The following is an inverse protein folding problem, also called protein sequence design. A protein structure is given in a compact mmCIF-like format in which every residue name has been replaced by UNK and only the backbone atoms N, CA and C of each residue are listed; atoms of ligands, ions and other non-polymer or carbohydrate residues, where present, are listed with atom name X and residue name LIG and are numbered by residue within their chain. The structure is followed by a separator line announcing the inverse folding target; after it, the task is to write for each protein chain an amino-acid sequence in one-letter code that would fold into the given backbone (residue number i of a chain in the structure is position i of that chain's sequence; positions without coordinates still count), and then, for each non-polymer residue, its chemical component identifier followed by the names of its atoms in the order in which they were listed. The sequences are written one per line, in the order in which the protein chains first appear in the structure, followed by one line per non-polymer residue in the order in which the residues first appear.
data_IF_504308556318
#
_entry.id   IF_504308556318
#
_cell.length_a   1.000
_cell.length_b   1.000
_cell.length_c   1.000
_cell.angle_alpha   90.00
_cell.angle_beta   90.00
_cell.angle_gamma   90.00
#
_symmetry.space_group_name_H-M   'P 1'
#
loop_
_entity.id
_entity.type
_entity.pdbx_description
1 polymer ?
#
# COMPACT_ATOMS: atom_id res chain seq x y z
N UNK A 1 5.96 -3.09 -0.88
CA UNK A 1 4.94 -4.05 -1.76
C UNK A 1 3.83 -3.02 -2.31
N UNK A 2 3.99 -2.93 -3.42
CA UNK A 2 2.79 -2.14 -3.58
C UNK A 2 1.26 -2.87 -3.83
N UNK A 3 0.56 -2.14 -3.48
CA UNK A 3 -1.61 -2.84 -3.28
C UNK A 3 -1.83 -2.99 -4.24
N UNK A 4 -1.93 -4.03 -4.78
CA UNK A 4 -2.81 -4.13 -5.73
C UNK A 4 -4.27 -3.81 -6.15
N UNK A 5 -4.66 -4.02 -7.13
CA UNK A 5 -6.47 -2.99 -6.89
C UNK A 5 -7.25 -4.42 -6.61
N UNK A 6 -6.74 -5.91 -6.76
CA UNK A 6 -7.46 -7.16 -5.87
C UNK A 6 -7.59 -6.64 -4.36
N UNK A 7 -6.15 -6.52 -3.55
CA UNK A 7 -5.97 -6.11 -2.69
C UNK A 7 -6.94 -4.75 -2.34
N UNK A 8 -6.91 -4.26 -2.44
CA UNK A 8 -8.00 -2.45 -2.45
C UNK A 8 -9.59 -3.49 -2.11
N UNK A 9 -9.99 -4.28 -3.28
CA UNK A 9 -11.43 -4.95 -3.41
C UNK A 9 -11.61 -5.94 -2.28
N UNK A 10 -10.96 -6.20 -2.29
CA UNK A 10 -11.07 -7.85 -0.78
C UNK A 10 -10.89 -6.94 0.86
N UNK A 11 -10.19 -5.49 0.96
CA UNK A 11 -10.51 -4.89 1.70
C UNK A 11 -11.97 -4.20 2.04
N UNK A 12 -12.41 -3.92 0.58
CA UNK A 12 -13.71 -3.43 0.70
C UNK A 12 -14.88 -4.08 0.54
N UNK A 13 -14.80 -5.60 0.14
CA UNK A 13 -15.25 -6.68 0.25
C UNK A 13 -15.45 -7.23 1.42
N UNK A 14 -14.87 -7.25 2.27
CA UNK A 14 -14.94 -7.82 3.93
C UNK A 14 -15.27 -6.59 4.69
N UNK A 15 -14.97 -5.35 4.23
CA UNK A 15 -15.72 -4.34 5.20
C UNK A 15 -17.70 -4.60 4.52
N UNK A 16 -17.70 -4.82 3.49
CA UNK A 16 -19.26 -4.56 3.46
C UNK A 16 -19.53 -5.69 4.01
N UNK A 17 -19.45 -6.99 3.82
CA UNK A 17 -19.89 -8.45 4.17
C UNK A 17 -19.62 -8.06 5.74
N UNK A 18 -18.68 -7.87 6.24
CA UNK A 18 -18.53 -7.26 8.11
C UNK A 18 -20.28 -6.95 8.47
N UNK A 19 -19.94 -5.39 7.47
CA UNK A 19 -20.79 -4.52 8.13
C UNK A 19 -22.70 -5.36 7.54
N UNK A 20 -22.74 -6.07 7.02
CA UNK A 20 -24.29 -6.40 6.96
C UNK A 20 -24.30 -7.37 7.80
N UNK A 21 -23.44 -8.35 8.38
CA UNK A 21 -23.48 -8.93 9.10
C UNK A 21 -23.89 -8.34 10.29
N UNK A 22 -23.37 -6.94 10.65
CA UNK A 22 -23.52 -6.07 12.06
C UNK A 22 -25.42 -5.52 12.17
N UNK A 23 -25.49 -5.24 10.51
CA UNK A 23 -27.00 -4.49 10.49
C UNK A 23 -28.32 -5.53 10.58
N UNK A 24 -27.95 -6.59 10.04
CA UNK A 24 -28.79 -7.78 10.52
C UNK A 24 -29.06 -8.09 11.82
N UNK A 25 -28.01 -8.48 12.16
CA UNK A 25 -28.00 -8.64 13.59
C UNK A 25 -28.89 -7.39 14.66
N UNK A 26 -28.27 -6.58 14.13
CA UNK A 26 -29.11 -4.95 15.26
C UNK A 26 -30.28 -4.95 14.68
N UNK A 27 -30.51 -5.02 13.58
CA UNK A 27 -32.41 -5.38 12.83
C UNK A 27 -33.21 -6.29 13.92
N UNK A 28 -32.58 -7.57 13.88
CA UNK A 28 -32.99 -8.72 14.65
C UNK A 28 -32.93 -8.65 15.97
N UNK A 29 -31.89 -8.04 16.63
CA UNK A 29 -31.79 -7.53 18.43
C UNK A 29 -33.37 -6.28 18.54
N UNK A 30 -33.41 -5.70 17.10
CA UNK A 30 -34.65 -4.41 17.86
C UNK A 30 -36.02 -4.74 17.26
N UNK A 31 -36.18 -6.02 16.47
CA UNK A 31 -37.06 -6.83 16.54
C UNK A 31 -37.76 -7.84 17.17
N UNK A 32 -36.75 -8.78 18.07
CA UNK A 32 -37.01 -9.99 18.51
C UNK A 32 -36.68 -9.69 19.81
N UNK A 33 -36.48 -8.56 20.16
CA UNK A 33 -36.42 -8.09 21.72
C UNK A 33 -36.60 -9.00 22.56
N UNK A 34 -38.11 -9.56 22.93
CA UNK A 34 -38.20 -10.25 23.96
C UNK A 34 -37.86 -12.11 23.52
N UNK A 35 -37.26 -12.24 22.57
CA UNK A 35 -36.72 -13.70 22.56
C UNK A 35 -35.29 -13.39 22.72
N UNK A 36 -34.68 -12.47 22.60
CA UNK A 36 -33.35 -12.25 22.69
C UNK A 36 -32.99 -11.93 24.29
N UNK A 37 -34.03 -11.15 25.16
CA UNK A 37 -34.23 -11.23 26.11
C UNK A 37 -34.02 -12.14 26.91
N UNK A 38 -35.36 -12.95 26.34
CA UNK A 38 -35.55 -14.51 27.04
C UNK A 38 -34.32 -15.41 27.17
N UNK A 39 -33.95 -15.17 26.24
CA UNK A 39 -31.93 -16.08 25.98
C UNK A 39 -31.25 -15.29 26.58
N UNK A 40 -30.88 -13.92 26.99
CA UNK A 40 -30.12 -13.63 27.96
C UNK A 40 -30.34 -13.91 29.34
N UNK A 41 -31.81 -13.92 29.93
CA UNK A 41 -32.07 -14.47 31.03
C UNK A 41 -31.99 -16.02 31.48
N UNK A 42 -31.57 -16.61 30.46
CA UNK A 42 -31.58 -18.16 30.91
C UNK A 42 -30.38 -18.55 30.70
N UNK A 43 -29.33 -17.17 30.62
CA UNK A 43 -28.12 -17.69 30.36
C UNK A 43 -26.87 -17.54 31.31
N UNK A 44 -26.38 -18.68 31.64
CA UNK A 44 -25.64 -18.95 32.98
C UNK A 44 -24.95 -17.74 33.95
N UNK A 45 -24.39 -16.64 32.74
CA UNK A 45 -23.60 -15.22 33.19
C UNK A 45 -24.78 -14.48 33.21
N UNK A 46 -25.75 -14.42 32.75
CA UNK A 46 -26.40 -13.27 32.38
C UNK A 46 -26.02 -12.13 33.60
N UNK A 47 -26.52 -13.00 35.12
CA UNK A 47 -26.80 -12.09 36.25
C UNK A 47 -25.56 -11.41 36.87
N UNK A 48 -24.11 -12.12 36.33
CA UNK A 48 -22.70 -11.80 36.65
C UNK A 48 -22.15 -10.50 35.68
N UNK A 49 -22.35 -10.67 34.47
CA UNK A 49 -21.94 -9.60 33.45
C UNK A 49 -23.03 -8.64 32.74
N UNK A 50 -23.96 -9.27 32.77
CA UNK A 50 -25.24 -8.10 32.16
C UNK A 50 -26.29 -7.56 32.86
N UNK A 51 -27.32 -8.12 33.50
CA UNK A 51 -28.34 -8.11 34.42
C UNK A 51 -27.92 -6.83 35.43
N UNK A 52 -26.60 -6.56 35.60
CA UNK A 52 -26.39 -5.77 36.94
C UNK A 52 -26.31 -4.45 36.36
N UNK A 53 -25.99 -4.60 35.39
CA UNK A 53 -25.90 -3.42 34.19
C UNK A 53 -27.17 -2.03 34.24
N UNK A 54 -28.02 -3.24 33.68
CA UNK A 54 -29.54 -2.93 33.33
C UNK A 54 -30.29 -4.06 32.77
N UNK A 55 -32.00 -3.49 32.96
CA UNK A 55 -32.95 -4.72 32.24
C UNK A 55 -32.39 -5.42 31.11
N UNK A 56 -32.57 -6.71 30.92
CA UNK A 56 -32.36 -7.71 29.70
C UNK A 56 -32.61 -7.08 28.72
N UNK A 57 -33.94 -6.79 28.48
CA UNK A 57 -34.52 -5.34 27.17
C UNK A 57 -33.85 -4.30 26.77
N UNK A 58 -33.38 -3.55 27.64
CA UNK A 58 -33.14 -2.44 28.11
C UNK A 58 -31.31 -2.64 26.99
N UNK A 59 -30.50 -3.24 27.96
CA UNK A 59 -29.12 -4.25 27.30
C UNK A 59 -29.32 -4.63 25.52
N UNK A 60 -30.50 -5.62 25.35
CA UNK A 60 -30.76 -6.57 23.77
C UNK A 60 -30.55 -4.72 22.92
N UNK A 61 -32.44 -4.00 23.70
CA UNK A 61 -32.18 -2.56 22.72
C UNK A 61 -30.65 -1.81 22.29
N UNK A 62 -30.02 -1.44 23.46
CA UNK A 62 -29.15 -0.59 23.40
C UNK A 62 -27.41 -1.12 22.47
N UNK A 63 -28.13 -3.00 22.61
CA UNK A 63 -26.93 -3.44 21.84
C UNK A 63 -27.36 -3.35 20.16
N UNK A 64 -28.73 -3.92 20.08
CA UNK A 64 -29.21 -3.69 18.65
C UNK A 64 -29.00 -2.11 18.16
N UNK A 65 -29.66 -1.50 18.60
CA UNK A 65 -29.02 0.23 18.16
C UNK A 65 -27.58 0.55 17.48
N UNK A 66 -26.66 -0.32 19.10
CA UNK A 66 -25.08 0.11 18.65
C UNK A 66 -24.93 -0.83 17.08
N UNK A 67 -25.07 -2.05 17.42
CA UNK A 67 -24.97 -2.84 16.20
C UNK A 67 -25.31 -1.98 14.85
N UNK A 68 -26.38 -1.51 14.92
CA UNK A 68 -26.92 -1.28 13.35
C UNK A 68 -26.04 -0.17 13.23
N UNK A 69 -26.15 0.90 14.05
CA UNK A 69 -25.31 2.15 13.65
C UNK A 69 -24.20 2.04 13.70
N UNK A 70 -23.37 1.10 14.36
CA UNK A 70 -22.19 0.90 13.87
C UNK A 70 -22.20 0.26 12.54
N UNK A 71 -22.34 -1.08 12.35
CA UNK A 71 -22.81 -1.23 11.50
C UNK A 71 -22.76 -0.36 9.72
N UNK A 72 -23.36 0.23 9.94
CA UNK A 72 -24.00 1.37 9.01
C UNK A 72 -22.56 2.39 8.65
N UNK A 73 -22.09 2.59 10.13
CA UNK A 73 -20.93 4.06 9.94
C UNK A 73 -19.62 2.56 9.37
N UNK A 74 -19.48 1.68 9.75
CA UNK A 74 -18.36 0.92 8.86
C UNK A 74 -18.58 0.40 7.75
N UNK A 75 -19.85 0.43 7.28
CA UNK A 75 -20.17 -0.03 6.09
C UNK A 75 -19.79 1.22 4.96
N UNK A 76 -19.95 2.22 5.67
CA UNK A 76 -19.71 4.45 5.02
C UNK A 76 -18.17 4.25 4.99
N UNK A 77 -17.22 3.67 5.83
CA UNK A 77 -15.96 4.24 6.32
C UNK A 77 -15.84 5.12 7.12
N UNK A 78 -16.77 5.32 7.75
CA UNK A 78 -16.44 6.98 8.27
C UNK A 78 -16.40 6.46 9.88
N UNK A 79 -14.89 7.21 10.30
CA UNK A 79 -14.03 6.71 12.00
C UNK A 79 -14.29 5.18 11.89
N UNK A 80 -13.92 4.52 10.84
CA UNK A 80 -13.41 2.73 11.12
C UNK A 80 -13.11 2.19 12.22
N UNK A 81 -11.85 2.66 12.68
CA UNK A 81 -11.25 2.29 13.47
C UNK A 81 -11.97 2.34 14.98
N UNK A 82 -12.60 3.32 15.40
CA UNK A 82 -13.13 3.83 16.86
C UNK A 82 -14.80 3.04 16.35
N UNK A 83 -15.14 3.35 14.87
CA UNK A 83 -16.65 1.68 15.40
C UNK A 83 -16.27 1.04 15.41
N UNK A 84 -15.32 0.24 14.77
CA UNK A 84 -14.83 -1.36 15.17
C UNK A 84 -14.62 -1.42 16.62
N UNK A 85 -13.67 -0.70 17.03
CA UNK A 85 -13.60 -0.46 18.70
C UNK A 85 -15.28 -0.67 19.44
N UNK A 86 -16.23 0.30 19.30
CA UNK A 86 -17.31 0.28 19.64
C UNK A 86 -17.88 -0.94 19.41
N UNK A 87 -18.36 -1.34 18.20
CA UNK A 87 -18.57 -2.91 18.01
C UNK A 87 -17.96 -3.87 18.41
N UNK A 88 -16.69 -4.05 18.93
CA UNK A 88 -16.15 -5.02 19.84
C UNK A 88 -16.19 -5.02 20.89
N UNK A 89 -16.21 -3.45 21.53
CA UNK A 89 -16.89 -3.97 23.27
C UNK A 89 -18.38 -4.08 22.95
N UNK A 90 -18.75 -3.77 22.25
CA UNK A 90 -20.79 -4.31 22.19
C UNK A 90 -20.26 -6.21 21.89
N UNK A 91 -20.22 -6.76 20.85
CA UNK A 91 -19.79 -8.18 20.50
C UNK A 91 -19.74 -8.86 22.00
N UNK A 92 -18.29 -8.59 22.11
CA UNK A 92 -17.27 -9.08 23.61
C UNK A 92 -18.71 -9.62 24.49
N UNK A 93 -19.35 -9.07 25.48
CA UNK A 93 -20.36 -9.16 26.27
C UNK A 93 -21.33 -10.21 25.62
N UNK A 94 -21.97 -9.93 24.83
CA UNK A 94 -22.84 -10.72 23.85
C UNK A 94 -22.23 -12.14 23.97
N UNK A 95 -21.18 -12.11 23.15
CA UNK A 95 -21.07 -13.73 22.98
C UNK A 95 -20.23 -14.35 24.55
N UNK A 96 -19.96 -13.47 25.72
CA UNK A 96 -19.44 -14.32 26.62
C UNK A 96 -20.81 -14.73 27.58
N UNK A 97 -21.80 -13.89 27.57
CA UNK A 97 -23.23 -14.22 28.35
C UNK A 97 -23.49 -15.03 27.63
N UNK A 98 -24.17 -14.72 26.10
CA UNK A 98 -25.22 -16.22 25.54
C UNK A 98 -24.95 -16.79 25.01
N UNK A 99 -23.29 -16.95 24.42
CA UNK A 99 -23.03 -18.22 23.54
C UNK A 99 -21.72 -18.94 24.44
N UNK A 100 -21.20 -18.65 25.42
CA UNK A 100 -20.47 -19.71 26.15
C UNK A 100 -21.15 -20.72 26.14
N UNK A 101 -22.64 -20.69 27.14
CA UNK A 101 -23.14 -21.54 27.84
C UNK A 101 -24.49 -22.03 27.40
N UNK A 102 -24.77 -22.21 25.86
CA UNK A 102 -25.73 -22.73 24.56
C UNK A 102 -25.42 -23.87 24.33
N UNK A 103 -26.53 -24.67 24.43
CA UNK A 103 -26.36 -26.03 24.06
C UNK A 103 -26.81 -26.43 22.61
N UNK A 104 -27.02 -25.33 21.62
CA UNK A 104 -26.86 -25.36 20.68
C UNK A 104 -26.21 -25.38 19.36
N UNK A 105 -24.89 -26.25 20.33
CA UNK A 105 -23.54 -26.25 19.15
C UNK A 105 -22.88 -24.75 18.99
N UNK A 106 -21.34 -24.98 18.56
CA UNK A 106 -20.26 -24.37 18.87
C UNK A 106 -20.52 -23.41 17.39
N UNK A 107 -21.24 -23.73 16.47
CA UNK A 107 -21.31 -22.65 15.29
C UNK A 107 -21.70 -21.18 15.53
N UNK A 108 -22.22 -20.77 16.38
CA UNK A 108 -23.16 -19.18 16.69
C UNK A 108 -21.58 -18.43 17.48
N UNK A 109 -20.84 -19.04 18.48
CA UNK A 109 -19.76 -18.63 18.43
C UNK A 109 -18.75 -18.37 17.81
N UNK A 110 -18.10 -19.62 16.86
CA UNK A 110 -17.39 -19.44 16.13
C UNK A 110 -17.83 -18.22 15.16
N UNK A 111 -19.00 -18.07 15.14
CA UNK A 111 -19.12 -16.48 13.74
C UNK A 111 -18.58 -15.48 14.50
N UNK A 112 -19.05 -15.58 16.24
CA UNK A 112 -18.32 -14.19 16.67
C UNK A 112 -16.72 -14.52 17.09
N UNK A 113 -16.41 -14.88 17.26
CA UNK A 113 -14.70 -15.08 17.11
C UNK A 113 -14.18 -14.66 15.49
N UNK A 114 -14.77 -15.15 14.80
CA UNK A 114 -14.53 -14.68 13.15
C UNK A 114 -14.75 -13.12 13.34
N UNK A 115 -15.97 -12.68 13.26
CA UNK A 115 -16.40 -11.27 13.85
C UNK A 115 -15.35 -10.31 14.76
N UNK A 116 -15.03 -10.65 15.92
CA UNK A 116 -13.92 -10.07 16.78
C UNK A 116 -12.59 -10.09 16.11
N UNK A 117 -12.49 -10.85 15.02
CA UNK A 117 -11.41 -11.11 14.51
C UNK A 117 -11.19 -9.41 13.27
N UNK A 118 -11.92 -10.27 12.19
CA UNK A 118 -12.11 -9.01 11.45
C UNK A 118 -12.56 -7.20 12.40
N UNK A 119 -13.18 -6.88 13.51
CA UNK A 119 -13.15 -5.69 13.88
C UNK A 119 -11.72 -5.61 14.41
N UNK A 120 -11.15 -6.37 14.99
CA UNK A 120 -9.75 -6.20 14.48
C UNK A 120 -9.00 -6.13 13.96
N UNK A 121 -9.25 -6.47 13.21
CA UNK A 121 -8.33 -6.08 11.32
C UNK A 121 -8.81 -4.26 11.50
N UNK A 122 -10.29 -3.86 11.45
CA UNK A 122 -10.40 -2.78 11.25
C UNK A 122 -10.28 -1.39 11.99
N UNK A 123 -9.87 -2.04 13.59
CA UNK A 123 -9.23 -1.35 14.84
C UNK A 123 -7.66 -0.82 13.85
N UNK A 124 -7.32 -1.74 13.31
CA UNK A 124 -5.89 -1.66 13.30
C UNK A 124 -5.08 -1.08 11.89
N UNK A 125 -6.22 -1.37 11.01
CA UNK A 125 -5.92 -0.99 9.48
C UNK A 125 -6.71 -0.07 9.52
N UNK A 126 -8.04 0.74 10.21
CA UNK A 126 -8.82 1.26 9.15
C UNK A 126 -9.82 1.11 8.35
N UNK A 127 -10.39 2.35 7.60
CA UNK A 127 -11.05 2.01 6.17
C UNK A 127 -10.47 1.49 5.26
N UNK A 128 -8.77 1.93 5.09
CA UNK A 128 -8.13 1.73 4.19
C UNK A 128 -8.46 2.11 2.66
N UNK A 129 -9.19 1.86 2.06
CA UNK A 129 -10.10 2.21 0.71
C UNK A 129 -11.52 2.06 0.75
N UNK A 130 -11.33 2.88 -0.17
CA UNK A 130 -12.96 3.38 -0.73
C UNK A 130 -13.85 4.26 0.64
N UNK A 131 -13.12 4.60 1.95
CA UNK A 131 -13.86 4.90 2.76
C UNK A 131 -14.41 6.51 2.86
N UNK A 132 -15.05 7.27 3.30
CA UNK A 132 -15.50 8.41 3.43
C UNK A 132 -14.30 9.01 4.44
N UNK A 133 -13.88 8.41 5.00
CA UNK A 133 -12.78 8.71 5.74
C UNK A 133 -11.37 9.26 5.15
N UNK A 134 -10.87 8.81 3.85
CA UNK A 134 -10.55 9.04 2.82
C UNK A 134 -10.63 10.09 2.03
N UNK A 135 -12.00 10.10 1.70
CA UNK A 135 -12.42 11.20 1.09
C UNK A 135 -12.35 12.70 1.48
N UNK A 136 -12.47 12.64 3.22
CA UNK A 136 -12.45 13.91 4.08
C UNK A 136 -11.38 14.56 3.99
N UNK A 137 -9.74 13.59 4.31
CA UNK A 137 -8.19 13.31 4.59
C UNK A 137 -7.93 14.16 2.70
N UNK A 138 -8.36 13.21 1.95
CA UNK A 138 -7.73 14.19 0.58
C UNK A 138 -8.34 15.71 -0.18
N UNK A 139 -10.33 15.85 0.52
CA UNK A 139 -10.06 16.71 0.29
C UNK A 139 -9.88 17.97 1.18
N UNK A 140 -9.59 17.68 2.84
CA UNK A 140 -8.25 18.74 3.55
C UNK A 140 -7.36 18.99 2.79
N UNK A 141 -6.52 18.16 2.45
CA UNK A 141 -5.06 18.13 1.54
C UNK A 141 -5.07 18.86 0.03
N UNK A 142 -5.96 18.68 -0.32
CA UNK A 142 -6.39 19.62 -1.67
C UNK A 142 -7.03 20.81 -1.16
N UNK A 143 -7.35 21.11 -0.32
CA UNK A 143 -7.52 22.35 0.09
C UNK A 143 -6.75 22.96 0.54
N UNK A 144 -5.59 22.37 1.41
CA UNK A 144 -4.28 23.53 2.32
C UNK A 144 -3.32 23.10 0.96
N UNK A 145 -3.43 22.55 -0.05
CA UNK A 145 -2.47 22.69 -1.46
C UNK A 145 -3.20 24.00 -2.39
N UNK A 146 -4.71 24.29 -2.57
CA UNK A 146 -4.99 24.78 -3.19
C UNK A 146 -4.92 26.37 -2.58
N UNK A 147 -4.84 26.49 -1.32
CA UNK A 147 -4.16 27.75 0.05
C UNK A 147 -2.49 27.70 -0.26
N UNK A 148 -1.86 26.82 0.13
CA UNK A 148 -0.43 26.95 -0.49
C UNK A 148 -0.28 27.68 -2.10
N UNK A 149 -0.52 27.44 -3.13
CA UNK A 149 -0.34 27.79 -4.18
C UNK A 149 -0.80 29.02 -4.35
N UNK A 150 -2.17 29.57 -3.89
CA UNK A 150 -3.04 30.86 -3.86
C UNK A 150 -2.21 31.79 -3.09
N UNK A 151 -1.03 31.21 -2.20
CA UNK A 151 -0.04 32.08 -1.39
C UNK A 151 1.43 32.10 -2.09
N UNK A 152 1.18 31.24 -2.92
CA UNK A 152 2.48 31.46 -3.67
C UNK A 152 2.48 31.90 -4.96
N UNK A 153 0.99 32.10 -5.46
CA UNK A 153 0.71 32.98 -6.69
C UNK A 153 1.08 34.53 -5.97
N UNK A 154 0.07 34.82 -4.53
CA UNK A 154 0.22 36.59 -4.34
C UNK A 154 1.64 36.72 -4.41
N UNK A 155 2.38 36.01 -3.87
CA UNK A 155 3.45 36.34 -3.55
C UNK A 155 4.57 36.28 -4.85
N UNK A 156 4.48 35.67 -5.41
CA UNK A 156 5.11 36.25 -6.65
C UNK A 156 4.38 37.30 -7.55
N UNK A 157 3.14 37.31 -7.65
CA UNK A 157 2.79 38.47 -8.24
C UNK A 157 3.42 39.91 -7.19
N UNK A 158 3.16 40.03 -6.38
CA UNK A 158 3.77 41.02 -5.01
C UNK A 158 4.63 41.45 -5.35
N UNK A 159 5.89 40.30 -5.92
CA UNK A 159 7.60 40.51 -6.25
C UNK A 159 7.57 40.88 -7.61
N UNK A 160 6.83 40.30 -8.70
CA UNK A 160 6.47 41.08 -10.21
C UNK A 160 5.86 42.63 -9.79
N UNK A 161 4.99 42.95 -9.12
CA UNK A 161 5.48 44.12 -9.33
C UNK A 161 6.13 45.25 -8.15
N UNK A 162 6.87 44.78 -7.49
CA UNK A 162 7.64 45.24 -6.62
C UNK A 162 9.36 45.18 -7.58
N UNK A 163 9.16 44.47 -8.95
CA UNK A 163 10.50 44.70 -9.64
C UNK A 163 9.78 45.42 -10.66
N UNK A 164 8.30 45.76 -11.10
CA UNK A 164 8.34 46.74 -12.21
C UNK A 164 8.27 48.42 -11.71
N UNK A 165 8.73 48.89 -10.65
CA UNK A 165 8.70 50.20 -10.31
C UNK A 165 10.37 50.38 -10.48
N UNK A 166 11.30 50.18 -10.96
CA UNK A 166 12.48 50.50 -10.47
C UNK A 166 13.36 50.46 -12.16
N UNK A 167 12.89 50.46 -13.53
CA UNK A 167 13.31 50.65 -15.12
C UNK A 167 12.90 52.17 -15.33
N UNK A 168 13.82 53.02 -15.02
CA UNK A 168 13.60 54.02 -15.77
C UNK A 168 14.97 54.51 -16.58
N UNK A 169 15.00 54.93 -17.81
CA UNK A 169 16.50 55.38 -18.13
C UNK A 169 17.38 54.70 -18.67
N UNK A 170 17.43 53.85 -19.43
CA UNK A 170 18.40 53.65 -20.08
C UNK A 170 18.35 53.51 -21.63
N UNK A 171 18.74 54.61 -22.60
CA UNK A 171 18.65 54.61 -23.66
C UNK A 171 19.98 54.10 -24.50
N UNK A 172 19.70 53.17 -25.02
CA UNK A 172 20.92 52.08 -25.11
C UNK A 172 20.34 51.66 -27.32
N UNK A 173 20.82 52.33 -28.13
CA UNK A 173 20.79 52.43 -29.24
C UNK A 173 21.03 50.61 -29.82
N UNK A 174 19.86 50.08 -30.03
CA UNK A 174 19.83 48.42 -30.87
C UNK A 174 19.97 48.39 -32.30
N UNK A 175 21.22 47.54 -32.12
CA UNK A 175 21.16 47.42 -33.92
C UNK A 175 20.56 45.93 -33.52
N UNK A 176 20.00 45.88 -34.77
CA UNK A 176 19.08 44.86 -35.74
C UNK A 176 19.88 43.94 -35.63
N UNK A 177 20.18 42.31 -34.88
CA UNK A 177 20.60 41.62 -35.45
C UNK A 177 19.41 40.53 -34.85
N UNK A 178 18.91 39.31 -36.37
CA UNK A 178 18.33 38.58 -36.99
C UNK A 178 18.93 37.50 -35.91
N UNK A 179 18.27 36.53 -35.19
CA UNK A 179 18.32 35.23 -34.75
C UNK A 179 18.65 34.13 -35.57
N UNK A 180 19.86 33.56 -36.27
CA UNK A 180 20.09 32.56 -36.91
C UNK A 180 19.83 31.41 -35.92
N UNK A 181 18.65 30.86 -36.21
CA UNK A 181 18.11 29.35 -36.09
C UNK A 181 19.56 28.90 -35.76
N UNK A 182 20.33 28.29 -34.56
CA UNK A 182 21.46 26.75 -34.47
C UNK A 182 20.66 25.97 -34.09
N UNK A 183 20.59 25.31 -34.95
CA UNK A 183 20.18 23.90 -34.30
C UNK A 183 21.21 23.29 -33.29
N UNK A 184 20.98 23.26 -32.41
CA UNK A 184 21.90 22.32 -31.38
C UNK A 184 21.64 20.60 -31.69
N UNK A 185 22.44 20.32 -32.19
CA UNK A 185 22.40 18.80 -32.38
C UNK A 185 22.72 18.31 -31.09
N UNK A 186 21.98 17.61 -30.73
CA UNK A 186 21.61 16.77 -29.17
C UNK A 186 22.47 15.51 -29.69
N UNK A 187 24.05 16.22 -28.89
CA UNK A 187 24.95 15.02 -28.22
C UNK A 187 24.14 13.86 -27.60
N UNK A 188 23.98 13.05 -28.36
CA UNK A 188 23.34 11.60 -27.81
C UNK A 188 24.20 11.20 -26.28
N UNK A 189 24.06 12.12 -25.09
CA UNK A 189 24.50 11.46 -23.84
C UNK A 189 24.10 10.48 -23.60
N UNK A 190 24.52 8.93 -24.14
CA UNK A 190 24.52 7.56 -23.53
C UNK A 190 24.22 7.78 -21.99
N UNK A 191 23.72 6.84 -21.61
CA UNK A 191 23.40 6.44 -20.26
C UNK A 191 23.04 4.93 -19.72
N UNK A 192 23.72 4.76 -18.53
CA UNK A 192 23.97 3.78 -17.76
C UNK A 192 22.84 3.78 -16.52
N UNK A 193 22.21 1.84 -16.46
CA UNK A 193 21.30 1.87 -16.39
C UNK A 193 21.19 0.54 -15.05
N UNK A 194 21.30 0.55 -14.20
CA UNK A 194 21.50 -0.61 -12.99
C UNK A 194 20.09 -0.56 -12.46
N UNK A 195 19.33 -2.19 -12.32
CA UNK A 195 17.90 -2.72 -11.82
C UNK A 195 18.73 -3.90 -10.62
N UNK A 196 17.89 -3.21 -9.49
CA UNK A 196 17.82 -3.72 -8.32
C UNK A 196 16.55 -4.93 -8.55
N UNK A 197 16.75 -6.15 -8.45
CA UNK A 197 15.86 -7.77 -8.29
C UNK A 197 15.76 -8.14 -6.72
N UNK A 198 14.85 -8.19 -6.34
CA UNK A 198 14.45 -8.67 -5.09
C UNK A 198 13.87 -10.22 -5.04
N UNK A 199 12.96 -10.36 -5.64
CA UNK A 199 12.23 -11.90 -5.87
C UNK A 199 13.29 -12.62 -8.04
N UNK A 200 13.28 -13.66 -7.93
CA UNK A 200 13.51 -14.93 -9.01
C UNK A 200 12.69 -14.21 -10.37
N UNK A 201 10.99 -14.41 -9.77
CA UNK A 201 10.37 -13.56 -11.18
C UNK A 201 10.83 -12.21 -12.05
N UNK A 202 11.02 -11.26 -10.85
CA UNK A 202 11.83 -10.37 -11.50
C UNK A 202 12.69 -10.02 -12.78
N UNK A 203 13.45 -11.16 -12.44
CA UNK A 203 14.77 -11.30 -13.55
C UNK A 203 14.29 -11.31 -15.13
N UNK A 204 12.74 -12.23 -15.18
CA UNK A 204 12.23 -11.52 -16.57
C UNK A 204 11.96 -10.03 -17.15
N UNK A 205 11.28 -9.34 -15.57
CA UNK A 205 10.80 -7.92 -15.34
C UNK A 205 12.51 -7.19 -16.33
N UNK A 206 13.47 -7.77 -15.92
CA UNK A 206 14.42 -6.61 -16.02
C UNK A 206 15.30 -6.74 -17.24
N UNK A 207 15.22 -8.09 -17.62
CA UNK A 207 15.40 -8.71 -18.95
C UNK A 207 14.57 -8.17 -20.49
N UNK A 208 13.23 -8.16 -20.26
CA UNK A 208 12.55 -7.11 -20.71
C UNK A 208 12.54 -6.01 -21.07
N UNK A 209 12.81 -5.51 -19.66
CA UNK A 209 13.27 -4.04 -19.82
C UNK A 209 14.37 -3.62 -20.67
N UNK A 210 15.86 -4.51 -20.54
CA UNK A 210 17.15 -4.25 -20.64
C UNK A 210 16.80 -4.38 -22.84
N UNK A 211 16.01 -5.24 -23.06
CA UNK A 211 15.88 -5.79 -24.48
C UNK A 211 14.88 -4.55 -24.94
N UNK A 212 14.03 -3.31 -24.66
CA UNK A 212 13.48 -2.34 -24.61
C UNK A 212 14.55 -0.86 -24.39
N UNK A 213 15.00 -0.84 -23.45
CA UNK A 213 16.22 -0.06 -23.63
C UNK A 213 17.73 -0.27 -24.42
N UNK A 214 17.50 0.09 -25.47
CA UNK A 214 18.19 0.06 -26.31
C UNK A 214 19.08 0.92 -26.64
N UNK A 215 20.40 1.30 -27.26
CA UNK A 215 20.81 2.35 -27.84
C UNK A 215 20.62 3.31 -28.25
N UNK A 216 19.34 2.86 -29.60
CA UNK A 216 19.01 3.35 -30.67
C UNK A 216 16.99 4.06 -29.79
N UNK A 217 16.85 3.49 -28.46
CA UNK A 217 15.88 3.90 -27.96
C UNK A 217 15.48 5.29 -27.55
N UNK A 218 14.65 5.91 -27.24
CA UNK A 218 14.92 7.09 -26.26
C UNK A 218 15.45 7.43 -25.01
N UNK A 219 15.99 6.31 -24.55
CA UNK A 219 16.83 5.93 -23.29
C UNK A 219 18.01 5.82 -23.61
N UNK A 220 18.71 5.46 -24.97
CA UNK A 220 20.56 5.52 -25.20
C UNK A 220 21.21 4.69 -24.55
N UNK A 221 20.68 3.78 -24.33
CA UNK A 221 21.73 2.62 -23.38
C UNK A 221 22.80 2.44 -23.95
N UNK A 222 24.31 2.74 -23.01
CA UNK A 222 25.43 1.76 -22.82
C UNK A 222 25.32 0.94 -21.95
N UNK A 223 25.25 0.94 -20.79
CA UNK A 223 25.09 -0.40 -20.04
C UNK A 223 23.99 -0.21 -19.68
N UNK A 224 23.77 -1.86 -18.74
CA UNK A 224 22.40 -2.14 -18.15
C UNK A 224 23.20 -3.23 -17.40
N UNK A 225 23.54 -2.82 -15.35
CA UNK A 225 23.79 -3.73 -14.64
C UNK A 225 22.38 -4.38 -14.25
N UNK A 226 22.09 -5.66 -13.78
CA UNK A 226 21.13 -6.30 -13.03
C UNK A 226 22.27 -6.64 -11.06
N UNK A 227 21.12 -5.93 -10.56
CA UNK A 227 22.20 -6.98 -9.16
C UNK A 227 20.77 -7.38 -8.35
N UNK A 228 20.88 -8.77 -8.37
CA UNK A 228 20.46 -9.82 -7.75
C UNK A 228 20.62 -9.95 -6.10
N UNK A 229 19.23 -9.48 -5.50
CA UNK A 229 19.51 -9.52 -3.41
C UNK A 229 18.06 -11.17 -3.17
N UNK A 230 18.17 -10.57 -1.99
CA UNK A 230 17.12 -11.40 -1.24
C UNK A 230 16.98 -12.36 -2.45
N UNK A 231 15.72 -13.05 -2.01
CA UNK A 231 15.35 -14.30 -2.76
C UNK A 231 15.85 -14.58 -4.32
N UNK A 232 16.23 -13.20 -5.22
CA UNK A 232 16.71 -12.93 -6.46
C UNK A 232 17.88 -13.83 -6.48
N UNK A 233 18.46 -14.43 -5.43
CA UNK A 233 19.66 -14.94 -5.51
C UNK A 233 19.47 -16.56 -6.19
N UNK A 234 18.14 -16.99 -6.52
CA UNK A 234 17.65 -18.49 -6.50
C UNK A 234 17.95 -18.16 -8.10
N UNK A 235 17.29 -17.39 -8.51
CA UNK A 235 16.96 -17.17 -10.18
C UNK A 235 18.67 -17.62 -11.13
N UNK A 236 19.56 -17.80 -10.46
CA UNK A 236 21.25 -17.89 -10.68
C UNK A 236 21.73 -18.83 -10.44
N UNK A 237 20.92 -19.83 -9.46
CA UNK A 237 21.33 -21.23 -9.39
C UNK A 237 21.57 -22.05 -10.75
N UNK A 238 22.56 -23.16 -11.22
CA UNK A 238 21.96 -23.57 -12.04
C UNK A 238 21.08 -24.78 -12.08
N UNK A 239 20.23 -24.84 -13.40
CA UNK A 239 19.09 -25.71 -13.30
C UNK A 239 17.43 -24.87 -12.85
N UNK A 240 17.73 -23.39 -12.39
CA UNK A 240 16.85 -22.96 -12.12
C UNK A 240 15.88 -22.88 -13.10
N UNK A 241 14.43 -22.61 -13.35
CA UNK A 241 13.26 -22.07 -13.99
C UNK A 241 13.55 -20.89 -14.90
N UNK A 242 14.59 -19.63 -14.03
CA UNK A 242 14.84 -18.94 -15.35
C UNK A 242 15.90 -18.84 -15.77
N UNK A 243 16.51 -19.71 -16.22
CA UNK A 243 17.70 -20.18 -16.64
C UNK A 243 17.61 -19.57 -18.41
N UNK A 244 16.17 -19.76 -19.07
CA UNK A 244 16.15 -19.32 -19.93
C UNK A 244 16.42 -17.81 -20.39
N UNK A 245 15.46 -16.94 -19.02
CA UNK A 245 15.55 -15.68 -19.23
C UNK A 245 17.04 -15.16 -18.87
N UNK A 246 17.71 -15.86 -17.89
CA UNK A 246 19.24 -15.45 -18.23
C UNK A 246 19.75 -14.94 -18.92
N UNK A 247 19.97 -16.05 -20.23
CA UNK A 247 20.50 -16.36 -21.35
C UNK A 247 19.77 -15.51 -22.33
N UNK A 248 18.85 -15.20 -22.55
CA UNK A 248 18.23 -14.01 -23.34
C UNK A 248 18.43 -12.67 -22.43
N UNK A 249 18.76 -12.54 -20.93
CA UNK A 249 19.29 -11.32 -21.00
C UNK A 249 21.27 -11.03 -21.53
N UNK A 250 22.07 -12.46 -21.06
CA UNK A 250 23.10 -12.13 -21.37
C UNK A 250 23.17 -11.94 -22.84
N UNK A 251 22.25 -12.37 -23.73
CA UNK A 251 22.35 -12.05 -24.83
C UNK A 251 22.10 -10.68 -25.79
N UNK A 252 20.82 -10.17 -24.73
CA UNK A 252 20.62 -8.28 -24.36
C UNK A 252 21.55 -7.54 -23.82
N UNK A 253 23.06 -8.12 -23.90
CA UNK A 253 24.27 -7.23 -23.26
C UNK A 253 23.94 -7.29 -21.79
N UNK A 254 22.99 -7.60 -20.73
CA UNK A 254 22.86 -7.13 -19.33
C UNK A 254 23.99 -7.56 -18.72
N UNK A 255 25.06 -7.01 -17.66
CA UNK A 255 26.04 -7.31 -16.74
C UNK A 255 24.75 -7.94 -15.43
N UNK A 256 25.37 -9.50 -14.87
CA UNK A 256 24.72 -9.67 -13.61
C UNK A 256 25.44 -9.99 -12.68
N UNK A 257 24.88 -9.21 -11.24
CA UNK A 257 25.82 -9.05 -10.43
C UNK A 257 25.23 -10.21 -8.94
N UNK A 258 25.53 -10.60 -8.20
CA UNK A 258 24.96 -11.49 -7.24
C UNK A 258 25.01 -11.21 -5.58
N UNK A 259 24.54 -10.84 -4.51
CA UNK A 259 24.55 -10.36 -3.33
C UNK A 259 25.34 -11.55 -2.61
N UNK A 260 26.27 -11.13 -1.95
CA UNK A 260 27.12 -12.05 -1.43
C UNK A 260 26.43 -12.43 0.24
N UNK A 261 25.62 -11.39 0.74
CA UNK A 261 25.28 -11.48 2.20
C UNK A 261 23.82 -12.63 1.66
N UNK A 262 22.89 -11.94 0.29
CA UNK A 262 21.95 -12.82 0.05
C UNK A 262 22.47 -14.26 -0.17
N UNK A 263 23.26 -14.60 -0.81
CA UNK A 263 23.82 -15.99 -1.02
C UNK A 263 24.48 -16.85 0.30
N UNK A 264 24.83 -16.37 1.25
CA UNK A 264 24.84 -16.40 2.81
C UNK A 264 23.65 -16.63 3.05
N UNK A 265 22.89 -16.13 3.73
CA UNK A 265 21.45 -16.08 4.20
C UNK A 265 20.33 -17.17 3.75
N UNK A 266 20.32 -17.43 2.10
CA UNK A 266 19.52 -17.98 2.04
C UNK A 266 21.01 -19.85 1.72
N UNK A 267 21.79 -20.10 1.94
CA UNK A 267 22.62 -20.91 2.13
C UNK A 267 22.85 -21.53 0.64
N UNK A 268 22.84 -20.42 -0.19
CA UNK A 268 23.27 -21.23 -1.87
C UNK A 268 25.37 -20.89 -1.82
N UNK A 269 25.70 -21.83 -2.17
CA UNK A 269 26.72 -22.29 -2.68
C UNK A 269 27.08 -21.30 -4.08
N UNK A 270 27.99 -20.39 -3.76
CA UNK A 270 28.94 -19.81 -5.26
C UNK A 270 29.13 -20.49 -6.31
N UNK A 271 29.46 -21.95 -6.21
CA UNK A 271 29.93 -23.00 -6.72
C UNK A 271 28.82 -23.51 -7.89
N UNK A 272 27.80 -23.70 -7.33
CA UNK A 272 26.07 -23.46 -8.16
C UNK A 272 25.51 -22.71 -8.61
N UNK A 273 26.05 -21.65 -8.77
CA UNK A 273 26.18 -20.06 -9.49
C UNK A 273 26.28 -20.83 -11.14
N UNK A 274 24.97 -20.19 -12.22
CA UNK A 274 25.30 -19.93 -13.39
C UNK A 274 26.98 -19.25 -13.99
N UNK A 275 27.08 -19.68 -14.86
CA UNK A 275 29.01 -18.48 -15.48
C UNK A 275 28.28 -17.47 -15.82
N UNK A 276 29.29 -16.58 -15.36
CA UNK A 276 28.78 -15.36 -16.07
C UNK A 276 27.93 -14.22 -15.29
N UNK A 277 28.03 -14.41 -13.91
CA UNK A 277 27.27 -13.83 -12.68
C UNK A 277 28.79 -13.32 -11.76
N UNK A 278 28.91 -12.36 -11.28
CA UNK A 278 29.81 -11.87 -10.18
C UNK A 278 29.53 -11.40 -9.11
N UNK A 279 30.18 -12.06 -7.96
CA UNK A 279 29.86 -11.57 -6.41
C UNK A 279 30.37 -10.55 -6.34
N UNK A 280 29.17 -9.66 -5.30
CA UNK A 280 29.68 -8.65 -4.14
C UNK A 280 29.18 -8.86 -3.43
N UNK A 281 30.05 -8.12 -2.68
CA UNK A 281 29.82 -8.51 -0.89
C UNK A 281 28.83 -8.17 -0.17
N UNK A 282 28.00 -7.03 -0.56
CA UNK A 282 26.93 -6.44 -0.27
C UNK A 282 25.97 -5.50 -2.24
N UNK A 283 25.11 -5.86 -2.21
CA UNK A 283 23.95 -5.33 -2.96
C UNK A 283 23.87 -4.03 -3.08
N UNK A 284 23.22 -3.59 -1.91
CA UNK A 284 23.00 -1.88 -1.50
C UNK A 284 23.72 -1.18 -1.81
N UNK A 285 24.96 -1.87 -0.95
CA UNK A 285 26.47 -0.70 -1.26
C UNK A 285 26.66 -0.79 -2.62
N UNK A 286 26.74 -1.56 -3.31
CA UNK A 286 27.01 -1.36 -5.03
C UNK A 286 25.94 -1.14 -5.45
N UNK A 287 24.71 -0.49 -5.25
CA UNK A 287 23.71 0.10 -5.80
C UNK A 287 24.23 1.79 -5.94
N UNK A 288 24.27 1.73 -4.91
CA UNK A 288 24.77 3.47 -4.21
C UNK A 288 25.54 3.80 -4.94
N UNK A 289 27.10 2.75 -5.22
CA UNK A 289 28.37 2.80 -5.88
C UNK A 289 28.14 3.27 -7.37
N UNK A 290 27.10 2.34 -7.52
CA UNK A 290 26.52 2.86 -9.05
C UNK A 290 25.59 3.95 -9.72
N UNK A 291 24.91 4.48 -8.14
CA UNK A 291 24.08 6.05 -7.94
C UNK A 291 25.58 7.13 -8.22
N UNK A 292 26.29 6.70 -7.77
CA UNK A 292 27.40 7.63 -7.55
C UNK A 292 28.11 8.18 -8.87
N UNK A 293 28.44 6.73 -9.55
CA UNK A 293 29.14 6.71 -10.89
C UNK A 293 28.02 7.24 -12.08
N UNK A 294 26.72 7.93 -11.89
CA UNK A 294 25.52 8.53 -12.56
C UNK A 294 24.88 7.61 -13.21
N UNK A 295 24.72 6.07 -12.89
CA UNK A 295 23.89 4.83 -13.21
C UNK A 295 22.10 5.76 -12.61
N UNK A 296 21.77 5.72 -13.41
CA UNK A 296 19.82 5.65 -13.17
C UNK A 296 19.70 4.35 -13.07
N UNK A 297 19.17 4.02 -11.36
CA UNK A 297 18.62 2.49 -10.84
C UNK A 297 17.29 3.06 -10.52
N UNK A 298 16.70 1.30 -10.80
CA UNK A 298 15.21 1.21 -10.02
C UNK A 298 15.11 0.31 -9.24
N UNK A 299 14.76 -0.23 -8.80
CA UNK A 299 14.17 -1.08 -7.60
C UNK A 299 13.09 -2.25 -8.13
N UNK A 300 12.94 -3.49 -8.14
CA UNK A 300 11.99 -4.19 -8.28
C UNK A 300 11.56 -5.43 -7.53
#
# INVERSE_FOLDING_TARGET
MEITPLQKISFLVLRIMGSFIFITAGINHLFQTAEAAGRLEKAPFAQQLATWMAPAETLIVLSGVGLLLGGLLLLLGLKTRWVALGLFLILVPITLTVQVGNAAGSGPLFKNIALLGMLLFFMVNGSLFYGLDQWFINRKQTLKNLNVMKKSVYSMVLALLATGLLSSCATGTMVAQTPSKSASTAVATSKNYGVLISQPNHLKAAVNTAETITKDSKYQRQSFVVMACAKSVEAFVKGNEMAAEYEKGMAAGITYKVCGMSLKQFNIDPQTLVKGVEIVPNGLTYMFDLQQQGYMTVEL
#
